data_IF_027945125996
#
_entry.id   IF_027945125996
#
_cell.length_a   1.000
_cell.length_b   1.000
_cell.length_c   1.000
_cell.angle_alpha   90.00
_cell.angle_beta   90.00
_cell.angle_gamma   90.00
#
_symmetry.space_group_name_H-M   'P 1'
#
loop_
_entity.id
_entity.type
_entity.pdbx_description
1 polymer ?
#
# COMPACT_ATOMS: atom_id res chain seq x y z
N UNK A 1 1.14 -35.40 -20.79
CA UNK A 1 0.79 -34.58 -19.65
C UNK A 1 1.40 -34.16 -19.45
N UNK A 2 1.98 -33.00 -19.17
CA UNK A 2 3.33 -32.58 -18.12
C UNK A 2 2.54 -31.67 -17.65
N UNK A 3 3.28 -32.49 -16.39
CA UNK A 3 2.66 -32.08 -14.56
C UNK A 3 2.92 -30.58 -14.73
N UNK A 4 2.11 -29.95 -14.91
CA UNK A 4 2.58 -28.61 -13.93
C UNK A 4 3.08 -28.74 -12.74
N UNK A 5 3.84 -28.58 -12.20
CA UNK A 5 4.38 -28.12 -10.65
C UNK A 5 3.67 -26.76 -10.41
N UNK A 6 2.79 -26.75 -9.72
CA UNK A 6 2.15 -25.33 -9.32
C UNK A 6 2.81 -25.83 -7.75
N UNK A 7 3.76 -24.71 -7.50
CA UNK A 7 4.20 -23.66 -6.42
C UNK A 7 3.40 -22.74 -6.03
N UNK A 8 3.22 -23.24 -5.03
CA UNK A 8 2.06 -22.17 -3.76
C UNK A 8 3.18 -21.60 -2.57
N UNK A 9 3.30 -20.39 -2.18
CA UNK A 9 3.95 -19.81 -1.00
C UNK A 9 2.91 -19.27 -0.31
N UNK A 10 2.06 -19.25 0.98
CA UNK A 10 1.56 -18.19 1.65
C UNK A 10 2.58 -17.28 2.52
N UNK A 11 2.30 -15.74 2.38
CA UNK A 11 2.67 -15.02 2.99
C UNK A 11 2.30 -14.43 4.39
N UNK A 12 0.51 -14.61 4.04
CA UNK A 12 0.04 -14.61 5.52
C UNK A 12 -1.52 -14.94 5.23
N UNK A 13 -1.80 -14.42 5.70
CA UNK A 13 -3.79 -14.86 5.54
C UNK A 13 -4.41 -14.22 4.62
N UNK A 14 -4.28 -12.95 3.92
CA UNK A 14 -4.47 -12.23 2.85
C UNK A 14 -3.40 -12.39 1.51
N UNK A 15 -2.26 -12.48 1.37
CA UNK A 15 -1.54 -12.98 0.35
C UNK A 15 -0.70 -14.37 0.22
N UNK A 16 -1.23 -14.38 -0.96
CA UNK A 16 -0.52 -16.00 -1.30
C UNK A 16 0.25 -15.44 -2.87
N UNK A 17 1.65 -16.04 -2.90
CA UNK A 17 2.22 -16.29 -4.74
C UNK A 17 2.02 -17.59 -4.68
N UNK A 18 1.47 -17.84 -6.52
CA UNK A 18 1.71 -19.17 -7.09
C UNK A 18 2.66 -18.49 -8.12
N UNK A 19 3.21 -19.88 -8.74
CA UNK A 19 4.50 -19.81 -9.61
C UNK A 19 3.09 -20.65 -10.42
N UNK A 20 2.79 -20.01 -11.69
CA UNK A 20 1.83 -20.85 -12.63
C UNK A 20 2.11 -20.32 -13.98
N UNK A 21 2.65 -21.40 -15.28
CA UNK A 21 2.82 -21.04 -16.44
C UNK A 21 4.38 -20.69 -16.46
N UNK A 22 5.09 -20.61 -15.76
CA UNK A 22 6.77 -20.23 -15.42
C UNK A 22 6.32 -18.36 -14.99
N UNK A 23 5.08 -18.00 -14.04
CA UNK A 23 5.33 -16.85 -14.02
C UNK A 23 4.59 -16.37 -12.67
N UNK A 24 5.40 -16.23 -11.64
CA UNK A 24 4.65 -15.73 -10.72
C UNK A 24 3.85 -14.62 -10.44
N UNK A 25 2.61 -15.28 -9.77
CA UNK A 25 1.31 -14.65 -10.09
C UNK A 25 0.84 -14.02 -8.08
N UNK A 26 0.87 -12.98 -7.43
CA UNK A 26 0.39 -12.87 -6.35
C UNK A 26 -1.15 -12.59 -6.43
N UNK A 27 -1.68 -13.20 -5.59
CA UNK A 27 -3.26 -13.21 -5.09
C UNK A 27 -3.23 -12.63 -3.67
N UNK A 28 -4.05 -12.11 -3.47
CA UNK A 28 -5.00 -11.14 -1.91
C UNK A 28 -6.10 -11.50 -2.02
N UNK A 29 -6.40 -12.22 -1.10
CA UNK A 29 -7.43 -12.98 -0.65
C UNK A 29 -8.08 -14.18 -1.76
N UNK A 30 -7.20 -14.88 -2.78
CA UNK A 30 -6.85 -15.69 -3.39
C UNK A 30 -7.91 -14.77 -4.45
N UNK A 31 -7.61 -13.73 -4.34
CA UNK A 31 -8.12 -12.85 -6.26
C UNK A 31 -6.67 -12.55 -6.74
N UNK A 32 -6.62 -12.95 -7.88
CA UNK A 32 -5.36 -12.37 -8.86
C UNK A 32 -5.48 -11.05 -9.00
N UNK A 33 -4.11 -10.82 -8.44
CA UNK A 33 -3.50 -9.23 -8.11
C UNK A 33 -2.47 -8.66 -9.41
N UNK A 34 -3.26 -7.71 -10.33
CA UNK A 34 -2.33 -7.45 -11.09
C UNK A 34 -1.10 -6.30 -11.35
N UNK A 35 -1.37 -5.65 -10.24
CA UNK A 35 -0.21 -4.89 -10.49
C UNK A 35 1.26 -5.38 -10.35
N UNK A 36 2.54 -4.37 -10.74
CA UNK A 36 3.76 -4.71 -11.11
C UNK A 36 4.27 -6.00 -10.90
N UNK A 37 4.76 -7.09 -11.71
CA UNK A 37 5.64 -8.31 -11.37
C UNK A 37 7.09 -8.10 -11.22
N UNK A 38 7.58 -7.10 -10.71
CA UNK A 38 8.84 -6.74 -10.96
C UNK A 38 10.18 -7.54 -9.83
N UNK A 39 11.27 -8.19 -10.35
CA UNK A 39 12.02 -8.22 -9.03
C UNK A 39 13.11 -6.86 -9.64
N UNK A 40 13.68 -6.39 -8.78
CA UNK A 40 14.41 -5.00 -9.08
C UNK A 40 15.55 -5.22 -9.18
N UNK A 41 16.33 -5.94 -8.35
CA UNK A 41 17.48 -5.69 -7.51
C UNK A 41 18.46 -7.06 -7.94
N UNK A 42 19.30 -7.90 -8.47
CA UNK A 42 20.50 -8.35 -8.81
C UNK A 42 21.65 -7.45 -8.08
N UNK A 43 22.40 -8.22 -6.82
CA UNK A 43 23.08 -6.98 -5.81
C UNK A 43 23.93 -7.82 -5.73
N UNK A 44 25.47 -7.46 -6.60
CA UNK A 44 26.90 -7.98 -6.96
C UNK A 44 27.51 -7.39 -5.37
N UNK A 45 27.98 -8.04 -4.28
CA UNK A 45 28.49 -8.38 -3.13
C UNK A 45 29.32 -7.16 -3.24
N UNK A 46 30.03 -7.01 -4.46
CA UNK A 46 31.13 -5.72 -4.70
C UNK A 46 30.51 -4.21 -4.59
N UNK A 47 29.22 -4.15 -4.06
CA UNK A 47 28.52 -2.42 -4.51
C UNK A 47 27.95 -2.04 -2.62
N UNK A 48 28.09 -3.44 -2.01
CA UNK A 48 27.61 -3.19 -0.52
C UNK A 48 28.05 -1.47 0.47
N UNK A 49 29.16 -0.93 0.00
CA UNK A 49 29.82 0.56 0.77
C UNK A 49 29.20 1.34 -0.04
N UNK A 50 28.09 1.76 -0.73
CA UNK A 50 27.31 2.53 -2.12
C UNK A 50 26.30 2.58 -1.09
N UNK A 51 25.34 1.77 -0.10
CA UNK A 51 24.53 2.06 0.01
C UNK A 51 23.69 2.67 1.68
N UNK A 52 25.00 3.43 2.15
CA UNK A 52 24.59 4.07 3.17
C UNK A 52 23.65 5.56 2.77
N UNK A 53 23.81 5.72 1.89
CA UNK A 53 22.47 6.83 1.01
C UNK A 53 21.20 6.38 0.48
N UNK A 54 21.04 5.23 0.63
CA UNK A 54 19.64 4.87 0.02
C UNK A 54 18.51 4.42 1.64
N UNK A 55 17.34 5.16 1.27
CA UNK A 55 16.70 4.85 2.38
C UNK A 55 15.04 4.18 1.12
N UNK A 56 15.00 4.25 0.18
CA UNK A 56 14.41 3.26 -0.25
C UNK A 56 14.58 2.36 -2.19
N UNK A 57 14.22 1.74 -2.25
CA UNK A 57 13.77 0.49 -3.43
C UNK A 57 14.03 1.52 -4.67
N UNK A 58 12.96 2.58 -4.32
CA UNK A 58 12.84 3.46 -5.46
C UNK A 58 13.86 4.60 -5.52
N UNK A 59 14.57 5.08 -4.71
CA UNK A 59 15.94 6.05 -4.67
C UNK A 59 17.18 4.63 -5.26
N UNK A 60 17.35 3.43 -4.80
CA UNK A 60 18.05 2.64 -5.66
C UNK A 60 17.92 2.69 -7.22
N UNK A 61 16.62 2.53 -7.02
CA UNK A 61 16.30 3.02 -9.12
C UNK A 61 16.57 3.79 -9.85
N UNK A 62 16.28 5.33 -8.90
CA UNK A 62 17.19 6.64 -9.55
C UNK A 62 17.85 6.65 -9.51
N UNK A 63 19.02 6.11 -8.55
CA UNK A 63 20.21 6.50 -8.26
C UNK A 63 21.14 5.17 -9.20
N UNK A 64 20.52 4.36 -9.44
CA UNK A 64 21.28 2.86 -10.67
C UNK A 64 21.04 2.83 -11.69
N UNK A 65 19.43 3.29 -11.70
CA UNK A 65 18.64 2.87 -12.98
C UNK A 65 19.09 3.98 -13.89
N UNK A 66 19.75 5.33 -13.91
CA UNK A 66 20.07 5.87 -15.07
C UNK A 66 21.04 5.01 -15.74
N UNK A 67 21.76 4.37 -15.41
CA UNK A 67 22.80 3.45 -16.13
C UNK A 67 22.28 2.57 -17.41
N UNK A 68 21.99 2.35 -18.37
CA UNK A 68 21.59 1.10 -19.23
C UNK A 68 21.42 -0.25 -19.01
N UNK A 69 22.26 -0.48 -17.75
CA UNK A 69 22.95 -1.82 -17.37
C UNK A 69 22.32 -2.45 -16.76
N UNK A 70 20.78 -2.04 -16.08
CA UNK A 70 20.56 -2.85 -15.14
C UNK A 70 19.09 -3.34 -15.13
N UNK A 71 18.23 -2.75 -16.22
CA UNK A 71 17.04 -3.37 -16.82
C UNK A 71 17.16 -4.19 -17.74
N UNK A 72 18.35 -5.40 -17.94
CA UNK A 72 18.43 -6.27 -18.67
C UNK A 72 17.35 -7.08 -18.13
N UNK A 73 17.09 -7.30 -16.67
CA UNK A 73 15.84 -8.43 -16.51
C UNK A 73 15.08 -7.91 -16.92
N UNK A 74 14.17 -6.40 -17.14
CA UNK A 74 12.89 -5.87 -17.37
C UNK A 74 13.06 -6.41 -19.05
N UNK A 75 14.23 -6.99 -19.88
CA UNK A 75 13.82 -7.49 -21.05
C UNK A 75 14.42 -8.73 -21.36
N UNK A 76 15.12 -9.25 -20.93
CA UNK A 76 15.58 -10.92 -20.93
C UNK A 76 15.23 -11.65 -19.65
N UNK A 77 13.79 -12.10 -19.80
CA UNK A 77 13.81 -13.33 -18.76
C UNK A 77 14.40 -14.78 -19.37
N UNK A 78 15.32 -14.46 -19.50
CA UNK A 78 16.49 -15.64 -19.46
C UNK A 78 17.32 -15.67 -18.56
N UNK A 79 17.72 -14.80 -17.75
CA UNK A 79 18.89 -14.43 -16.70
C UNK A 79 18.37 -15.29 -15.42
N UNK A 80 17.31 -15.24 -15.03
CA UNK A 80 16.92 -16.52 -13.99
C UNK A 80 15.86 -17.54 -14.43
N UNK A 81 16.03 -18.39 -13.59
CA UNK A 81 14.54 -19.51 -14.13
C UNK A 81 13.59 -19.26 -13.25
N UNK A 82 12.34 -19.46 -13.86
CA UNK A 82 11.04 -18.90 -13.08
C UNK A 82 11.13 -19.22 -11.67
N UNK A 83 11.63 -20.59 -11.02
CA UNK A 83 11.95 -21.09 -10.10
C UNK A 83 12.79 -20.11 -8.77
N UNK A 84 13.87 -19.78 -9.29
CA UNK A 84 14.84 -19.12 -8.44
C UNK A 84 14.25 -17.43 -8.34
N UNK A 85 13.33 -16.74 -9.60
CA UNK A 85 12.76 -15.86 -10.02
C UNK A 85 12.02 -15.86 -8.80
N UNK A 86 10.17 -16.75 -8.65
CA UNK A 86 9.57 -17.20 -7.78
C UNK A 86 10.58 -16.73 -6.26
N UNK A 87 11.46 -17.59 -6.00
CA UNK A 87 12.10 -17.17 -4.84
C UNK A 87 12.29 -16.14 -4.28
N UNK A 88 12.88 -15.39 -4.86
CA UNK A 88 12.85 -13.90 -4.84
C UNK A 88 11.77 -13.16 -4.67
N UNK A 89 10.68 -13.70 -5.19
CA UNK A 89 9.85 -12.66 -5.54
C UNK A 89 8.91 -12.62 -3.70
N UNK A 90 9.26 -14.21 -3.33
CA UNK A 90 8.52 -14.60 -2.20
C UNK A 90 9.24 -14.31 -0.78
N UNK A 91 10.81 -14.22 -0.76
CA UNK A 91 11.69 -13.40 0.08
C UNK A 91 11.43 -12.05 -0.26
N UNK A 92 11.29 -11.28 -1.11
CA UNK A 92 10.82 -10.06 -1.14
C UNK A 92 9.82 -9.58 -0.55
N UNK A 93 8.24 -10.30 -0.63
CA UNK A 93 7.01 -10.61 -0.15
C UNK A 93 7.28 -10.56 1.17
N UNK A 94 7.60 -11.56 1.22
CA UNK A 94 7.89 -12.30 3.05
C UNK A 94 8.84 -10.81 4.01
N UNK A 95 9.45 -10.85 3.52
CA UNK A 95 10.20 -9.65 3.86
C UNK A 95 9.12 -8.11 4.08
N UNK A 96 8.76 -7.79 3.23
CA UNK A 96 7.87 -6.50 3.48
C UNK A 96 6.52 -6.86 4.22
N UNK A 97 5.87 -7.71 4.50
CA UNK A 97 5.35 -8.30 5.15
C UNK A 97 5.99 -8.46 6.90
N UNK A 98 7.08 -9.50 7.52
CA UNK A 98 7.95 -8.92 8.26
C UNK A 98 8.10 -7.60 9.00
N UNK A 99 8.51 -7.06 7.76
CA UNK A 99 8.88 -4.91 8.05
C UNK A 99 7.58 -4.20 8.56
N UNK A 100 6.75 -4.73 8.43
CA UNK A 100 5.37 -4.53 9.14
C UNK A 100 5.01 -3.48 8.22
N UNK A 101 4.76 -3.85 6.96
CA UNK A 101 4.33 -3.51 5.68
C UNK A 101 5.01 -1.99 4.82
N UNK A 102 6.39 -1.50 5.81
CA UNK A 102 7.04 -0.82 5.00
C UNK A 102 7.37 -0.36 3.45
N UNK A 103 6.69 0.59 3.15
CA UNK A 103 6.41 1.01 2.03
C UNK A 103 7.84 1.32 0.97
N UNK A 104 8.64 1.19 1.92
CA UNK A 104 10.57 1.75 1.25
C UNK A 104 10.84 0.02 0.76
N UNK A 105 10.67 -0.98 1.25
CA UNK A 105 10.82 -2.32 0.99
C UNK A 105 10.64 -3.07 0.26
N UNK A 106 9.87 -2.66 -1.03
CA UNK A 106 9.38 -2.83 -2.25
C UNK A 106 9.02 -1.42 -2.87
N UNK A 107 9.29 -1.45 -4.78
CA UNK A 107 9.23 -0.21 -5.19
C UNK A 107 7.72 0.04 -4.68
N UNK A 108 7.51 1.28 -4.96
CA UNK A 108 6.40 2.05 -4.83
C UNK A 108 5.13 1.58 -5.68
N UNK A 109 5.23 1.08 -6.67
CA UNK A 109 3.98 0.61 -7.68
C UNK A 109 3.36 -0.81 -7.45
N UNK A 110 4.34 -1.61 -6.22
CA UNK A 110 4.02 -2.38 -5.73
C UNK A 110 3.63 -2.27 -4.34
N UNK A 111 3.82 -1.81 -3.65
CA UNK A 111 4.15 -1.56 -2.22
C UNK A 111 2.41 -0.84 -1.89
N UNK A 112 2.21 0.32 -2.57
CA UNK A 112 1.32 1.11 -2.43
C UNK A 112 -0.47 0.46 -2.69
N UNK A 113 -0.45 0.15 -3.95
CA UNK A 113 -1.12 -0.89 -4.62
C UNK A 113 -1.48 -2.07 -3.41
N UNK A 114 -0.77 -2.45 -2.88
CA UNK A 114 -0.86 -3.77 -2.18
C UNK A 114 -1.38 -3.55 -0.72
N UNK A 115 -0.58 -2.13 -0.25
CA UNK A 115 -1.24 -1.68 1.14
C UNK A 115 -2.93 -0.97 0.72
N UNK A 116 -3.07 -0.42 -0.12
CA UNK A 116 -4.49 -0.04 -0.77
C UNK A 116 -5.39 -1.77 -0.56
N UNK A 117 -4.84 -2.53 -1.10
CA UNK A 117 -6.22 -3.92 -0.89
C UNK A 117 -6.24 -4.04 0.00
N UNK A 118 -5.21 -4.60 1.34
CA UNK A 118 -4.72 -4.89 2.22
C UNK A 118 -6.33 -3.76 3.32
N UNK A 119 -6.18 -2.82 3.10
CA UNK A 119 -6.90 -1.82 3.71
C UNK A 119 -8.41 -2.10 3.66
N UNK A 120 -8.65 -2.45 2.10
CA UNK A 120 -9.76 -2.53 1.76
C UNK A 120 -10.53 -3.70 2.35
N UNK A 121 -9.76 -4.61 2.29
CA UNK A 121 -10.09 -6.11 3.58
C UNK A 121 -10.08 -6.09 4.74
N UNK A 122 -9.86 -5.03 5.28
CA UNK A 122 -9.88 -4.41 6.91
C UNK A 122 -8.44 -5.20 7.65
N UNK A 123 -7.06 -5.51 7.06
CA UNK A 123 -6.47 -5.92 7.42
C UNK A 123 -5.99 -4.73 8.30
N UNK A 124 -6.11 -4.81 9.85
CA UNK A 124 -5.72 -3.85 11.06
C UNK A 124 -4.39 -3.34 11.00
N UNK A 125 -3.52 -3.97 10.31
CA UNK A 125 -1.92 -3.71 10.46
C UNK A 125 -1.65 -2.89 9.54
N UNK A 126 -2.37 -2.85 8.14
CA UNK A 126 -2.28 -2.25 7.02
C UNK A 126 -2.88 -0.94 7.22
N UNK A 127 -3.95 -0.97 7.78
CA UNK A 127 -4.91 0.29 8.06
C UNK A 127 -3.52 1.30 9.09
N UNK A 128 -3.32 1.01 10.22
CA UNK A 128 -2.32 1.92 11.04
C UNK A 128 -1.13 2.43 10.02
N UNK A 129 -0.37 1.35 9.22
CA UNK A 129 0.66 2.29 8.62
C UNK A 129 0.22 2.70 7.25
N UNK A 130 -0.99 2.68 7.27
CA UNK A 130 -1.36 3.39 5.47
C UNK A 130 -1.96 4.96 6.19
N UNK A 131 -2.72 5.06 7.79
CA UNK A 131 -2.71 6.09 8.06
C UNK A 131 -1.03 7.02 8.30
N UNK A 132 -0.51 6.36 8.91
CA UNK A 132 1.13 6.91 9.29
C UNK A 132 1.43 7.55 8.08
N UNK A 133 1.45 6.56 7.02
CA UNK A 133 1.90 7.32 5.43
C UNK A 133 0.86 8.96 5.22
N UNK A 134 -0.23 8.40 4.87
CA UNK A 134 -0.76 9.76 4.88
C UNK A 134 -0.49 10.64 5.93
N UNK A 135 -0.26 11.05 7.22
CA UNK A 135 -0.25 11.44 7.82
C UNK A 135 1.15 12.40 7.40
N UNK A 136 2.30 11.61 7.32
CA UNK A 136 3.76 11.59 6.93
C UNK A 136 3.82 12.73 5.40
N UNK A 137 2.79 12.08 4.71
CA UNK A 137 2.78 13.29 3.04
C UNK A 137 1.79 14.21 3.37
N UNK A 138 1.19 14.46 4.63
CA UNK A 138 0.30 15.43 4.72
C UNK A 138 0.99 16.59 5.54
N UNK A 139 1.37 16.18 6.50
CA UNK A 139 2.25 17.35 7.64
C UNK A 139 4.29 17.21 6.89
N UNK A 140 4.83 16.59 6.33
CA UNK A 140 5.85 16.58 5.80
C UNK A 140 6.39 16.79 4.32
N UNK A 141 4.99 16.16 3.83
CA UNK A 141 5.12 15.89 1.94
C UNK A 141 4.81 17.79 1.38
N UNK A 142 5.44 17.60 0.53
CA UNK A 142 5.34 18.60 -1.01
C UNK A 142 3.66 18.77 -1.33
N UNK A 143 2.70 19.62 -1.86
CA UNK A 143 1.53 19.56 -2.24
C UNK A 143 1.22 19.01 -3.30
N UNK A 144 1.93 18.93 -4.08
CA UNK A 144 1.28 17.74 -5.23
C UNK A 144 1.24 16.13 -4.96
N UNK A 145 2.23 15.42 -4.15
CA UNK A 145 2.56 14.54 -3.42
C UNK A 145 1.11 13.94 -2.78
N UNK A 146 0.71 14.98 -2.01
CA UNK A 146 -0.38 14.75 -0.68
C UNK A 146 -1.84 15.15 -1.64
N UNK A 147 -1.42 16.11 -2.70
CA UNK A 147 -2.98 16.29 -3.64
C UNK A 147 -3.01 15.09 -4.22
N UNK A 148 -1.99 14.61 -4.95
CA UNK A 148 -2.15 12.91 -5.99
C UNK A 148 -2.95 11.80 -5.00
N UNK A 149 -2.96 11.83 -3.95
CA UNK A 149 -3.11 10.68 -2.85
C UNK A 149 -4.73 11.23 -2.49
N UNK A 150 -4.63 12.43 -2.40
CA UNK A 150 -6.24 13.00 -1.28
C UNK A 150 -6.96 13.38 -2.74
N UNK A 151 -6.59 13.75 -3.82
CA UNK A 151 -7.42 13.68 -4.97
C UNK A 151 -8.39 13.06 -5.53
N UNK A 152 -8.47 12.00 -4.93
CA UNK A 152 -9.40 10.50 -5.38
C UNK A 152 -10.76 10.91 -4.93
N UNK A 153 -11.56 11.66 -5.30
CA UNK A 153 -12.94 12.12 -4.15
C UNK A 153 -13.89 10.88 -4.33
N UNK A 154 -13.65 9.48 -4.76
CA UNK A 154 -14.69 8.84 -4.64
C UNK A 154 -14.32 7.62 -3.70
N UNK A 155 -12.89 7.97 -3.56
CA UNK A 155 -11.80 6.77 -2.40
C UNK A 155 -11.29 7.93 -1.29
N UNK A 156 -12.08 8.71 -0.82
CA UNK A 156 -11.45 9.22 0.11
C UNK A 156 -10.91 8.25 1.12
N UNK A 157 -9.39 8.54 0.95
CA UNK A 157 -8.30 7.03 2.17
C UNK A 157 -8.39 8.18 3.38
N UNK A 158 -9.26 9.10 3.70
CA UNK A 158 -9.46 9.31 4.58
C UNK A 158 -10.77 8.98 6.06
N UNK A 159 -11.32 7.99 4.97
CA UNK A 159 -12.59 7.47 5.43
C UNK A 159 -12.56 6.10 6.78
N UNK A 160 -10.61 6.18 6.75
CA UNK A 160 -10.60 4.86 7.42
C UNK A 160 -10.30 5.52 8.74
N UNK A 161 -10.00 6.72 8.56
CA UNK A 161 -9.60 7.67 9.91
C UNK A 161 -10.91 7.97 11.02
N UNK A 162 -10.76 7.79 12.09
CA UNK A 162 -12.18 8.57 12.67
C UNK A 162 -12.65 10.25 13.00
N UNK A 163 -13.10 10.12 13.80
CA UNK A 163 -13.83 12.15 13.89
C UNK A 163 -13.04 12.94 14.49
N UNK A 164 -12.26 12.08 15.62
CA UNK A 164 -11.18 12.67 16.30
C UNK A 164 -9.64 12.67 15.78
N UNK A 165 -9.17 11.62 14.85
CA UNK A 165 -8.36 11.71 14.15
C UNK A 165 -7.92 12.76 12.92
N UNK A 166 -9.33 12.64 12.10
CA UNK A 166 -9.59 13.79 11.33
C UNK A 166 -9.60 15.16 11.98
N UNK A 167 -10.02 15.43 13.20
CA UNK A 167 -9.69 16.96 13.35
C UNK A 167 -8.46 16.91 14.00
N UNK A 168 -7.74 16.66 14.82
CA UNK A 168 -6.13 15.96 14.94
C UNK A 168 -5.40 16.51 13.73
N UNK A 169 -5.85 15.84 12.60
CA UNK A 169 -4.84 15.91 11.46
C UNK A 169 -4.99 17.41 10.82
N UNK A 170 -6.13 17.95 10.92
CA UNK A 170 -6.68 19.07 10.52
C UNK A 170 -5.89 20.09 10.75
N UNK A 171 -6.05 20.41 12.25
CA UNK A 171 -5.13 21.27 12.92
C UNK A 171 -3.87 21.40 12.31
N UNK A 172 -2.94 20.06 12.53
CA UNK A 172 -1.35 19.38 12.11
C UNK A 172 -1.32 20.20 10.48
N UNK A 173 -2.34 20.07 9.54
CA UNK A 173 -1.83 21.12 8.46
C UNK A 173 -1.46 22.55 8.07
N UNK A 174 -0.34 22.08 7.31
CA UNK A 174 0.22 23.98 7.75
C UNK A 174 -1.24 24.74 6.84
N UNK A 175 -1.40 25.89 7.30
CA UNK A 175 -2.39 26.72 6.46
C UNK A 175 -2.49 26.99 5.61
N UNK A 176 -1.54 27.28 4.90
CA UNK A 176 -0.92 27.12 3.27
C UNK A 176 -1.58 26.28 2.22
N UNK A 177 -1.71 25.01 2.72
CA UNK A 177 -2.11 23.72 2.17
C UNK A 177 -3.80 23.96 2.34
N UNK A 178 -4.18 24.85 1.43
CA UNK A 178 -5.79 25.35 1.44
C UNK A 178 -6.44 24.23 0.90
N UNK A 179 -6.04 23.36 0.24
CA UNK A 179 -6.52 22.11 -0.70
C UNK A 179 -6.89 20.88 -0.38
N UNK A 180 -5.76 20.50 0.66
CA UNK A 180 -5.62 19.01 1.87
C UNK A 180 -6.56 19.28 2.70
N UNK A 181 -6.76 20.60 3.77
CA UNK A 181 -7.78 21.44 4.33
C UNK A 181 -9.02 21.35 4.15
N UNK A 182 -9.06 21.47 2.61
CA UNK A 182 -10.65 21.46 2.12
C UNK A 182 -11.14 20.13 2.11
N UNK A 183 -10.06 19.02 1.62
CA UNK A 183 -10.62 17.77 1.58
C UNK A 183 -10.49 17.17 3.00
N UNK A 184 -9.96 17.14 3.99
CA UNK A 184 -10.45 17.27 5.49
C UNK A 184 -11.69 17.34 6.36
N UNK A 185 -11.40 18.39 5.58
CA UNK A 185 -13.15 19.52 6.51
C UNK A 185 -14.43 18.49 5.69
N UNK A 186 -14.23 18.72 4.30
CA UNK A 186 -15.52 17.57 3.70
C UNK A 186 -15.50 16.07 4.30
N UNK A 187 -14.31 15.50 4.49
CA UNK A 187 -14.60 14.27 4.72
C UNK A 187 -15.06 14.35 6.84
N UNK A 188 -14.51 14.99 7.64
CA UNK A 188 -14.87 15.30 8.92
C UNK A 188 -16.85 16.04 8.92
N UNK A 189 -16.93 16.74 8.30
CA UNK A 189 -18.16 16.97 7.79
C UNK A 189 -19.23 16.12 7.46
N UNK A 190 -18.96 15.14 6.67
CA UNK A 190 -19.51 14.02 6.16
C UNK A 190 -19.55 12.93 7.40
N UNK A 191 -18.35 12.45 8.29
CA UNK A 191 -18.73 12.26 9.30
C UNK A 191 -19.55 12.28 10.49
N UNK A 192 -19.74 13.81 10.98
CA UNK A 192 -20.59 14.64 11.66
C UNK A 192 -21.99 14.26 10.97
N UNK A 193 -22.58 14.24 10.66
CA UNK A 193 -23.79 14.03 9.21
C UNK A 193 -24.24 12.42 9.91
N UNK A 194 -23.20 11.70 9.44
CA UNK A 194 -23.50 9.70 9.74
C UNK A 194 -23.69 9.42 10.93
N UNK A 195 -22.69 10.29 11.82
CA UNK A 195 -22.84 10.21 13.42
C UNK A 195 -24.34 10.62 13.85
N UNK A 196 -24.79 11.66 13.06
CA UNK A 196 -26.38 12.65 13.61
C UNK A 196 -27.08 11.45 13.04
N UNK A 197 -27.28 11.32 11.89
CA UNK A 197 -27.81 10.24 11.40
C UNK A 197 -28.46 9.01 12.13
N UNK A 198 -27.14 8.19 12.25
CA UNK A 198 -26.79 6.86 13.17
C UNK A 198 -28.14 7.23 14.87
N UNK A 199 -27.02 8.41 15.58
CA UNK A 199 -28.01 8.34 16.66
C UNK A 199 -29.26 8.93 16.99
N UNK A 200 -29.88 9.48 15.84
CA UNK A 200 -31.22 9.69 15.42
C UNK A 200 -31.85 8.37 15.51
N UNK A 201 -31.76 7.55 14.39
CA UNK A 201 -32.10 6.13 13.75
C UNK A 201 -32.27 5.10 15.15
N UNK A 202 -31.18 5.29 16.22
CA UNK A 202 -31.07 4.72 17.61
C UNK A 202 -32.10 5.10 18.38
N UNK A 203 -32.29 6.15 18.48
CA UNK A 203 -33.51 7.09 19.32
C UNK A 203 -34.82 6.40 18.98
N UNK A 204 -34.90 6.60 17.64
CA UNK A 204 -36.17 5.71 17.01
C UNK A 204 -37.11 4.06 17.88
N UNK A 205 -35.46 3.94 17.35
CA UNK A 205 -35.67 2.32 17.64
C UNK A 205 -35.99 1.94 19.02
N UNK A 206 -35.65 2.69 20.14
CA UNK A 206 -35.62 2.40 21.59
C UNK A 206 -36.73 3.36 22.32
N UNK A 207 -37.55 4.40 20.99
CA UNK A 207 -39.06 4.77 21.14
C UNK A 207 -40.39 3.43 21.11
N UNK A 208 -40.00 2.83 19.78
CA UNK A 208 -40.46 1.69 19.56
C UNK A 208 -40.76 0.26 20.16
N UNK A 209 -39.88 -0.12 20.69
CA UNK A 209 -39.08 -0.71 21.78
C UNK A 209 -40.00 -0.23 23.17
N UNK A 210 -40.29 0.88 23.56
CA UNK A 210 -40.67 1.26 24.71
C UNK A 210 -42.49 1.47 25.07
N UNK A 211 -42.78 0.85 23.39
CA UNK A 211 -44.23 0.96 23.02
C UNK A 211 -44.82 -0.24 23.09
N UNK A 212 -44.45 -1.14 22.92
CA UNK A 212 -44.30 -2.37 22.92
C UNK A 212 -44.44 -3.31 24.12
#
# INVERSE_FOLDING_TARGET
MVKMNIKEFKINEYITLKLEYNNTNIYINNILFLHCKYLLLNLSNDDIPKYDEIESIDDAMELYGKGHKNRKHETNKTILDPETEFIGHCSNMQAWVENDYNVNILHSKLSFPLLKKLVSLGDKKAIIVFKELILEMVIKGGRNASIYILSDITNSYLNIFELEELEVLYDAVDEKSQEILRVINKSINMKRIINGLIKRQNININLEKRSS
#
